data_IF_150889748603
#
_entry.id   IF_150889748603
#
_cell.length_a   1.000
_cell.length_b   1.000
_cell.length_c   1.000
_cell.angle_alpha   90.00
_cell.angle_beta   90.00
_cell.angle_gamma   90.00
#
_symmetry.space_group_name_H-M   'P 1'
#
loop_
_entity.id
_entity.type
_entity.pdbx_description
1 polymer ?
#
# COMPACT_ATOMS: atom_id res chain seq x y z
N UNK A 1 3.44 -29.29 -5.50
CA UNK A 1 3.66 -31.18 -6.02
C UNK A 1 4.27 -31.43 -7.43
N UNK A 2 5.34 -32.29 -7.44
CA UNK A 2 5.35 -32.69 -8.57
C UNK A 2 5.25 -34.30 -8.46
N UNK A 3 4.68 -34.53 -9.33
CA UNK A 3 4.13 -36.17 -9.85
C UNK A 3 3.49 -36.74 -8.42
N UNK A 4 2.55 -35.69 -7.74
CA UNK A 4 2.22 -36.05 -6.21
C UNK A 4 2.90 -35.84 -4.98
N UNK A 5 4.35 -36.16 -5.20
CA UNK A 5 4.94 -35.73 -4.16
C UNK A 5 5.57 -34.09 -3.65
N UNK A 6 5.43 -34.03 -2.25
CA UNK A 6 6.06 -32.97 -1.76
C UNK A 6 7.83 -32.43 -2.25
N UNK A 7 7.39 -31.03 -2.73
CA UNK A 7 8.73 -30.51 -3.02
C UNK A 7 8.46 -29.17 -2.55
N UNK A 8 9.91 -29.34 -1.10
CA UNK A 8 9.51 -27.73 -0.28
C UNK A 8 10.94 -27.00 -1.02
N UNK A 9 11.56 -27.24 -2.34
CA UNK A 9 12.71 -26.61 -2.49
C UNK A 9 13.39 -27.25 -3.84
N UNK A 10 14.62 -27.21 -4.26
CA UNK A 10 15.55 -27.55 -5.31
C UNK A 10 16.48 -28.25 -4.86
N UNK A 11 17.35 -28.91 -5.66
CA UNK A 11 18.47 -30.04 -5.70
C UNK A 11 19.03 -29.13 -6.32
N UNK A 12 20.18 -28.65 -5.60
CA UNK A 12 21.61 -27.77 -6.14
C UNK A 12 22.73 -28.31 -5.95
N UNK A 13 23.82 -28.02 -6.59
CA UNK A 13 25.44 -28.45 -6.85
C UNK A 13 26.08 -27.94 -5.61
N UNK A 14 26.41 -28.80 -4.79
CA UNK A 14 27.27 -28.02 -3.51
C UNK A 14 28.59 -28.37 -3.49
N UNK A 15 29.46 -27.52 -3.09
CA UNK A 15 30.93 -27.61 -3.18
C UNK A 15 31.11 -27.31 -1.45
N UNK A 16 31.81 -28.17 -1.01
CA UNK A 16 32.33 -28.73 0.74
C UNK A 16 33.85 -27.45 0.49
N UNK A 17 33.85 -26.67 0.63
CA UNK A 17 35.59 -25.75 0.62
C UNK A 17 35.89 -24.14 0.83
N UNK A 18 36.56 -24.05 1.84
CA UNK A 18 36.87 -22.57 1.91
C UNK A 18 36.90 -21.88 0.93
N UNK A 19 36.22 -20.45 0.66
CA UNK A 19 36.13 -19.96 -0.66
C UNK A 19 36.13 -18.18 -0.45
N UNK A 20 37.71 -18.06 -0.38
CA UNK A 20 38.33 -16.00 0.49
C UNK A 20 37.55 -15.77 0.94
N UNK A 21 37.12 -16.25 2.56
CA UNK A 21 36.61 -16.14 3.53
C UNK A 21 35.14 -15.62 3.54
N UNK A 22 34.18 -15.88 2.16
CA UNK A 22 33.26 -15.64 1.93
C UNK A 22 31.98 -16.41 3.04
N UNK A 23 32.55 -17.54 2.95
CA UNK A 23 31.75 -18.77 3.46
C UNK A 23 32.47 -18.57 5.02
N UNK A 24 32.77 -17.90 5.63
CA UNK A 24 32.82 -17.87 7.20
C UNK A 24 31.78 -18.14 7.83
N UNK A 25 32.27 -19.34 9.20
CA UNK A 25 30.87 -19.55 10.00
C UNK A 25 29.62 -19.93 8.93
N UNK A 26 28.84 -19.32 9.48
CA UNK A 26 27.28 -19.96 8.58
C UNK A 26 26.56 -19.28 7.53
N UNK A 27 27.84 -18.63 6.88
CA UNK A 27 27.74 -17.63 5.38
C UNK A 27 27.55 -18.57 4.87
N UNK A 28 26.22 -18.76 3.78
CA UNK A 28 26.23 -19.54 3.06
C UNK A 28 26.47 -18.44 1.27
N UNK A 29 27.59 -18.87 0.57
CA UNK A 29 28.11 -18.11 -0.52
C UNK A 29 27.15 -19.28 -1.76
N UNK A 30 26.28 -18.17 -2.68
CA UNK A 30 25.03 -18.59 -3.55
C UNK A 30 25.73 -18.05 -4.69
N UNK A 31 25.45 -19.07 -5.90
CA UNK A 31 25.98 -18.22 -7.60
C UNK A 31 24.64 -17.98 -7.67
N UNK A 32 25.44 -16.56 -8.89
CA UNK A 32 24.55 -15.52 -9.33
C UNK A 32 23.03 -16.46 -10.59
N UNK A 33 23.59 -17.77 -10.99
CA UNK A 33 22.79 -18.96 -11.69
C UNK A 33 21.76 -18.48 -10.87
N UNK A 34 21.18 -18.99 -9.55
CA UNK A 34 20.31 -19.35 -8.26
C UNK A 34 19.10 -18.13 -8.66
N UNK A 35 20.11 -16.83 -8.78
CA UNK A 35 18.73 -15.50 -9.34
C UNK A 35 18.77 -15.70 -10.66
N UNK A 36 19.37 -15.85 -11.42
CA UNK A 36 19.29 -15.43 -13.43
C UNK A 36 17.96 -16.73 -13.63
N UNK A 37 18.23 -17.57 -13.11
CA UNK A 37 16.94 -18.91 -13.64
C UNK A 37 15.97 -19.16 -12.45
N UNK A 38 15.75 -18.27 -11.80
CA UNK A 38 14.62 -17.51 -10.59
C UNK A 38 14.22 -18.71 -9.87
N UNK A 39 15.26 -19.96 -9.49
CA UNK A 39 15.36 -21.07 -9.13
C UNK A 39 14.47 -20.66 -7.49
N UNK A 40 14.78 -19.81 -6.60
CA UNK A 40 14.05 -19.68 -5.13
C UNK A 40 13.16 -18.60 -5.66
N UNK A 41 12.82 -18.22 -6.40
CA UNK A 41 11.72 -17.12 -6.71
C UNK A 41 10.18 -17.71 -6.48
N UNK A 42 9.77 -16.89 -4.94
CA UNK A 42 9.01 -17.05 -4.51
C UNK A 42 7.50 -15.79 -4.71
N UNK A 43 6.19 -16.15 -4.82
CA UNK A 43 5.09 -15.37 -4.71
C UNK A 43 4.86 -15.24 -3.71
N UNK A 44 4.65 -13.82 -2.73
CA UNK A 44 3.97 -13.61 -1.63
C UNK A 44 2.63 -12.42 -1.53
N UNK A 45 1.99 -12.96 -1.23
CA UNK A 45 0.20 -12.45 -1.57
C UNK A 45 0.34 -11.41 -0.40
N UNK A 46 -0.17 -10.41 -0.29
CA UNK A 46 -0.24 -9.60 1.36
C UNK A 46 -1.93 -8.90 0.86
N UNK A 47 -2.78 -8.79 2.15
CA UNK A 47 -4.08 -8.31 2.18
C UNK A 47 -3.63 -7.08 2.63
N UNK A 48 -4.55 -6.12 1.87
CA UNK A 48 -4.98 -5.04 3.02
C UNK A 48 -6.06 -4.76 2.96
N UNK A 49 -6.81 -3.83 3.84
CA UNK A 49 -8.42 -3.85 4.29
C UNK A 49 -8.48 -2.82 5.26
N UNK A 50 -9.52 -1.79 4.52
CA UNK A 50 -9.73 -0.13 5.08
C UNK A 50 -11.03 -0.60 5.07
N UNK A 51 -12.05 -0.21 5.85
CA UNK A 51 -13.28 0.14 6.52
C UNK A 51 -14.14 1.30 6.40
N UNK A 52 -14.87 1.92 6.22
CA UNK A 52 -15.61 3.18 5.91
C UNK A 52 -17.09 3.24 7.76
N UNK A 53 -16.36 4.23 8.28
CA UNK A 53 -17.74 4.55 9.00
C UNK A 53 -18.13 5.66 9.28
N UNK A 54 -19.65 5.31 9.90
CA UNK A 54 -20.47 6.49 9.91
C UNK A 54 -20.08 7.26 11.46
N UNK A 55 -19.45 8.06 11.09
CA UNK A 55 -18.83 9.57 12.40
C UNK A 55 -19.74 10.21 12.62
N UNK A 56 -20.32 10.86 13.78
CA UNK A 56 -20.64 12.01 14.33
C UNK A 56 -20.91 13.15 13.54
N UNK A 57 -20.10 13.60 12.71
CA UNK A 57 -19.20 14.54 11.96
C UNK A 57 -19.81 14.27 10.39
N UNK A 58 -20.29 12.90 9.99
CA UNK A 58 -20.54 12.62 8.64
C UNK A 58 -20.30 11.19 8.26
N UNK A 59 -20.50 10.46 7.58
CA UNK A 59 -20.42 9.18 6.85
C UNK A 59 -18.59 9.10 6.43
N UNK A 60 -17.90 8.59 6.81
CA UNK A 60 -17.04 8.77 5.61
C UNK A 60 -16.76 8.22 4.11
N UNK A 61 -16.49 8.24 3.39
CA UNK A 61 -16.35 8.64 1.79
C UNK A 61 -14.89 7.99 0.65
N UNK A 62 -15.29 7.33 0.12
CA UNK A 62 -14.61 6.74 -0.78
C UNK A 62 -14.42 7.44 -2.44
N UNK A 63 -13.53 8.00 -2.46
CA UNK A 63 -13.31 9.06 -3.60
C UNK A 63 -11.93 8.89 -4.14
N UNK A 64 -11.35 9.36 -5.74
CA UNK A 64 -10.05 9.49 -6.08
C UNK A 64 -10.05 11.53 -6.04
N UNK A 65 -11.33 12.31 -5.38
CA UNK A 65 -10.89 13.68 -5.48
C UNK A 65 -9.83 13.99 -4.27
N UNK A 66 -9.24 13.81 -3.76
CA UNK A 66 -8.10 14.48 -2.70
C UNK A 66 -7.57 15.59 -3.49
N UNK A 67 -7.36 16.96 -2.57
CA UNK A 67 -6.98 18.12 -3.07
C UNK A 67 -5.32 18.11 -2.58
N UNK A 68 -5.45 17.63 -1.90
CA UNK A 68 -4.05 17.38 -0.85
C UNK A 68 -3.07 16.76 -1.10
N UNK A 69 -3.29 15.91 -1.91
CA UNK A 69 -1.91 14.71 -2.50
C UNK A 69 -1.03 15.02 -4.42
N UNK A 70 -0.80 14.73 -4.21
CA UNK A 70 0.05 14.96 -5.83
C UNK A 70 -0.76 13.74 -6.72
N UNK A 71 -1.04 14.16 -7.97
CA UNK A 71 -1.58 13.34 -9.06
C UNK A 71 -0.81 12.04 -9.61
N UNK A 72 0.32 12.08 -9.33
CA UNK A 72 0.97 10.82 -8.95
C UNK A 72 0.52 9.65 -8.16
N UNK A 73 0.47 10.17 -6.78
CA UNK A 73 -0.28 9.44 -6.02
C UNK A 73 -1.50 8.30 -6.21
N UNK A 74 -2.36 9.00 -6.75
CA UNK A 74 -3.69 8.79 -7.09
C UNK A 74 -3.90 8.01 -8.77
N UNK A 75 -2.82 8.18 -9.32
CA UNK A 75 -2.63 7.43 -10.77
C UNK A 75 -3.19 6.40 -10.88
N UNK A 76 -3.36 5.34 -10.23
CA UNK A 76 -3.81 4.32 -10.08
C UNK A 76 -5.25 3.90 -9.59
N UNK A 77 -5.75 4.86 -9.51
CA UNK A 77 -6.82 5.00 -8.65
C UNK A 77 -8.12 4.97 -9.64
N UNK A 78 -9.05 4.04 -9.81
CA UNK A 78 -10.27 4.49 -10.92
C UNK A 78 -11.34 5.40 -9.96
N UNK A 79 -12.32 5.76 -10.81
CA UNK A 79 -13.10 6.71 -10.50
C UNK A 79 -13.99 6.77 -9.32
N UNK A 80 -14.24 5.57 -8.22
CA UNK A 80 -14.48 5.52 -7.44
C UNK A 80 -13.36 5.41 -6.03
N UNK A 81 -12.04 6.09 -6.56
CA UNK A 81 -11.67 5.66 -5.64
C UNK A 81 -10.53 4.79 -5.16
N UNK A 82 -10.66 3.61 -5.70
CA UNK A 82 -10.23 2.46 -5.58
C UNK A 82 -9.13 1.85 -6.65
N UNK A 83 -8.25 1.38 -6.30
CA UNK A 83 -6.85 0.82 -7.09
C UNK A 83 -7.35 0.16 -8.08
N UNK A 84 -7.27 0.22 -9.73
CA UNK A 84 -7.43 -1.14 -10.89
C UNK A 84 -6.71 -2.22 -10.56
N UNK A 85 -7.35 -3.13 -11.25
CA UNK A 85 -6.60 -4.60 -10.90
C UNK A 85 -5.51 -4.39 -12.05
N UNK A 86 -4.94 -5.41 -11.96
CA UNK A 86 -3.53 -5.20 -12.48
C UNK A 86 -2.56 -3.76 -12.45
N UNK A 87 -2.66 -3.34 -11.49
CA UNK A 87 -2.06 -1.79 -11.46
C UNK A 87 -0.52 -2.51 -10.77
N UNK A 88 0.31 -1.62 -11.37
CA UNK A 88 1.04 -2.03 -10.40
C UNK A 88 1.52 -0.59 -9.36
N UNK A 89 2.06 -1.04 -8.17
CA UNK A 89 2.26 -0.30 -7.10
C UNK A 89 3.44 -0.09 -6.32
N UNK A 90 3.70 0.79 -5.74
CA UNK A 90 5.16 1.23 -4.98
C UNK A 90 4.72 1.56 -3.57
N UNK A 91 6.09 1.25 -2.91
CA UNK A 91 5.62 2.42 -1.74
C UNK A 91 4.86 4.07 -1.33
N UNK A 92 4.24 4.12 -0.89
CA UNK A 92 2.97 5.24 -0.34
C UNK A 92 2.21 5.56 -1.79
N UNK A 93 2.15 5.14 -2.34
CA UNK A 93 1.14 5.05 -3.29
C UNK A 93 0.08 4.13 -2.91
N UNK A 94 -1.26 5.23 -3.05
CA UNK A 94 -2.78 4.95 -2.49
C UNK A 94 -3.65 3.92 -2.71
N UNK A 95 -3.99 2.98 -2.62
CA UNK A 95 -4.69 1.64 -2.39
C UNK A 95 -5.88 1.93 -2.49
N UNK A 96 -6.85 2.95 -1.31
CA UNK A 96 -8.00 2.98 -1.48
C UNK A 96 -8.12 4.75 -0.96
N UNK A 97 -8.71 5.30 -1.64
CA UNK A 97 -8.85 6.89 -1.23
C UNK A 97 -9.87 7.09 -0.54
N UNK A 98 -9.91 7.25 1.37
CA UNK A 98 -10.81 7.80 1.67
C UNK A 98 -11.00 9.09 2.31
N UNK A 99 -11.78 10.05 2.33
CA UNK A 99 -11.96 11.02 3.07
C UNK A 99 -12.82 11.17 4.33
N UNK A 100 -12.72 11.34 5.33
CA UNK A 100 -13.46 11.85 7.13
C UNK A 100 -13.72 13.11 6.82
N UNK A 101 -15.45 13.15 7.40
CA UNK A 101 -15.41 14.32 7.41
C UNK A 101 -14.90 15.18 8.97
N UNK A 102 -14.68 15.83 8.65
CA UNK A 102 -13.60 16.49 9.96
C UNK A 102 -14.66 18.35 10.10
N UNK A 103 -15.19 18.72 11.55
CA UNK A 103 -15.82 19.67 11.49
C UNK A 103 -14.43 20.55 12.28
N UNK A 104 -14.20 21.52 11.18
CA UNK A 104 -13.35 22.75 11.55
C UNK A 104 -14.09 23.41 12.28
N UNK A 105 -13.74 23.21 13.43
CA UNK A 105 -13.49 24.31 14.50
C UNK A 105 -12.81 25.25 14.32
N UNK A 106 -12.93 26.63 13.66
CA UNK A 106 -11.98 27.71 13.03
C UNK A 106 -11.31 28.07 14.47
N UNK A 107 -12.32 28.27 15.62
CA UNK A 107 -11.37 28.53 17.28
C UNK A 107 -10.12 27.45 17.61
N UNK A 108 -9.86 25.99 16.52
CA UNK A 108 -8.99 25.25 17.59
C UNK A 108 -7.10 25.54 16.61
N UNK A 109 -7.31 26.52 15.51
CA UNK A 109 -6.39 27.10 14.54
C UNK A 109 -5.36 27.52 15.59
N UNK A 110 -4.16 27.47 15.50
CA UNK A 110 -3.25 28.63 16.30
C UNK A 110 -3.35 29.81 14.94
N UNK A 111 -3.08 31.15 16.22
CA UNK A 111 -3.00 32.14 15.60
C UNK A 111 -2.51 32.69 14.05
N UNK A 112 -1.03 31.89 13.73
CA UNK A 112 -0.37 31.56 13.10
C UNK A 112 -1.06 31.09 12.16
N UNK A 113 -1.85 30.13 12.45
CA UNK A 113 -2.14 29.61 10.91
C UNK A 113 -3.38 30.52 10.19
N UNK A 114 -4.58 30.62 11.39
CA UNK A 114 -5.17 31.42 10.59
C UNK A 114 -4.82 32.88 10.09
N UNK A 115 -3.78 33.45 10.27
CA UNK A 115 -2.83 34.82 9.65
C UNK A 115 -2.72 33.67 8.22
N UNK A 116 -1.76 32.70 8.65
CA UNK A 116 -1.27 32.38 7.11
C UNK A 116 -2.53 32.01 6.20
N UNK A 117 -3.40 31.54 6.36
CA UNK A 117 -4.62 31.17 5.82
C UNK A 117 -5.18 32.32 4.87
N UNK A 118 -5.71 33.38 5.94
CA UNK A 118 -6.05 34.79 5.39
C UNK A 118 -5.21 35.52 4.59
N UNK A 119 -3.94 35.25 4.45
CA UNK A 119 -3.03 36.28 3.43
C UNK A 119 -3.01 35.25 2.19
N UNK A 120 -3.26 33.95 2.91
CA UNK A 120 -2.55 33.00 1.16
C UNK A 120 -4.32 32.40 0.41
N UNK A 121 -5.56 32.84 1.52
CA UNK A 121 -7.01 32.69 1.17
C UNK A 121 -6.67 31.36 0.68
N UNK A 122 -6.28 30.31 1.53
CA UNK A 122 -6.81 28.70 1.31
C UNK A 122 -7.64 28.19 2.22
N UNK A 123 -8.72 27.97 1.34
CA UNK A 123 -9.93 27.47 1.62
C UNK A 123 -9.44 26.22 2.68
N UNK A 124 -10.63 26.21 3.87
CA UNK A 124 -10.38 25.13 4.78
C UNK A 124 -11.03 23.76 3.78
N UNK A 125 -10.26 22.31 4.13
CA UNK A 125 -10.27 21.70 3.81
C UNK A 125 -11.98 20.80 4.82
N UNK A 126 -13.34 20.36 4.91
CA UNK A 126 -14.09 20.57 5.39
C UNK A 126 -13.61 18.76 5.76
N UNK A 127 -12.65 18.44 5.00
CA UNK A 127 -12.38 16.63 5.03
C UNK A 127 -11.02 16.55 5.23
N UNK A 128 -10.46 15.43 6.06
CA UNK A 128 -9.06 15.12 6.41
C UNK A 128 -8.90 13.52 5.56
N UNK A 129 -7.87 13.56 4.49
CA UNK A 129 -7.53 12.69 3.82
C UNK A 129 -6.99 11.51 5.42
N UNK A 130 -7.93 10.28 5.08
CA UNK A 130 -7.76 9.11 5.67
C UNK A 130 -7.65 7.85 4.95
N UNK A 131 -6.68 7.67 3.79
CA UNK A 131 -6.78 6.34 2.76
C UNK A 131 -5.84 5.64 3.42
N UNK A 132 -5.92 4.71 2.52
CA UNK A 132 -5.39 3.31 2.62
C UNK A 132 -3.91 3.32 1.82
N UNK A 133 -2.67 3.86 2.26
CA UNK A 133 -1.52 3.43 1.19
C UNK A 133 -0.79 2.30 1.52
N UNK A 134 -0.04 2.00 0.67
CA UNK A 134 1.15 1.27 0.42
C UNK A 134 2.18 1.13 2.00
N UNK A 135 1.92 0.39 2.63
CA UNK A 135 3.08 0.62 3.84
C UNK A 135 4.39 0.43 3.17
N UNK A 136 5.51 0.93 3.40
CA UNK A 136 7.11 1.41 3.45
C UNK A 136 7.59 -0.33 2.83
N UNK A 137 8.41 -0.21 1.86
CA UNK A 137 9.29 -1.27 1.52
C UNK A 137 8.28 -2.69 0.49
N UNK A 138 6.70 -1.92 0.35
CA UNK A 138 6.15 -2.32 -0.59
C UNK A 138 6.16 -2.19 -1.74
N UNK A 139 5.65 -3.19 -2.60
CA UNK A 139 6.12 -2.99 -4.41
C UNK A 139 5.07 -4.51 -4.55
N UNK A 140 4.17 -4.44 -5.55
CA UNK A 140 3.90 -5.15 -6.78
C UNK A 140 2.55 -5.24 -7.39
N UNK A 141 1.91 -5.87 -8.04
CA UNK A 141 1.44 -6.28 -9.17
C UNK A 141 -0.54 -6.21 -7.75
N UNK A 142 -1.20 -5.84 -8.04
CA UNK A 142 -2.33 -5.88 -7.82
C UNK A 142 -3.40 -7.22 -8.39
N UNK A 143 -3.89 -8.10 -8.22
CA UNK A 143 -4.07 -8.90 -8.06
C UNK A 143 -5.71 -9.68 -7.66
N UNK A 144 -6.27 -9.15 -7.12
CA UNK A 144 -7.40 -9.03 -6.51
C UNK A 144 -7.55 -7.48 -5.70
N UNK A 145 -9.24 -7.13 -5.63
CA UNK A 145 -10.10 -6.55 -5.22
C UNK A 145 -10.95 -6.37 -5.03
N UNK A 146 -11.63 -6.88 -3.44
CA UNK A 146 -12.71 -7.08 -3.22
C UNK A 146 -13.00 -5.82 -2.37
N UNK A 147 -14.59 -5.37 -2.82
CA UNK A 147 -15.49 -4.28 -2.11
C UNK A 147 -17.03 -5.08 -1.57
N UNK A 148 -17.14 -5.04 0.21
CA UNK A 148 -18.50 -5.24 0.41
C UNK A 148 -19.17 -4.07 1.17
N UNK A 149 -20.47 -4.04 0.36
CA UNK A 149 -21.27 -3.37 0.83
C UNK A 149 -22.52 -3.88 1.96
N UNK A 150 -22.34 -3.58 3.26
CA UNK A 150 -23.57 -4.42 3.80
C UNK A 150 -24.59 -3.71 3.70
N UNK A 151 -25.36 -4.25 3.67
CA UNK A 151 -26.79 -3.56 3.76
C UNK A 151 -27.35 -3.71 4.82
N UNK A 152 -27.77 -2.74 4.87
CA UNK A 152 -28.91 -2.71 6.83
C UNK A 152 -29.77 -3.99 6.29
N UNK A 153 -29.54 -4.53 7.16
CA UNK A 153 -30.63 -5.45 7.55
C UNK A 153 -32.03 -4.42 7.89
N UNK A 154 -32.84 -5.26 7.23
CA UNK A 154 -34.21 -4.89 7.24
C UNK A 154 -35.01 -4.63 8.78
#
# INVERSE_FOLDING_TARGET
>A
MIGGELALGKNVLVAYMPWEGYNFEDVVLIIERLVYEDIYTSFHIQKYEIQTHVRSQGPERITNEILHLEAYLLRNLDKNGILMLGSWVETVDILVGKLTPQVAKESSYAPEDRLLRAILAIQVSTSKETCLKLPIGGRGRVVDVIWVQKKRGF
#
